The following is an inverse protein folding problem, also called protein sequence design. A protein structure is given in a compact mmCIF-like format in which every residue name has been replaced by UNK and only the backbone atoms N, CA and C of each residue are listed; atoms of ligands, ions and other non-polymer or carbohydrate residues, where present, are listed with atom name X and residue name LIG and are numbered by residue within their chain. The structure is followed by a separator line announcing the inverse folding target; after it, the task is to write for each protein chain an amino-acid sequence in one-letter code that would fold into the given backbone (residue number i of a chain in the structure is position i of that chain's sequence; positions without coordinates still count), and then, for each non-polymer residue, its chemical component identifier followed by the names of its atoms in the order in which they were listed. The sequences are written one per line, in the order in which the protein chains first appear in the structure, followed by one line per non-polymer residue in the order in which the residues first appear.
data_IF_865529336570
#
_entry.id   IF_865529336570
#
_cell.length_a   1.000
_cell.length_b   1.000
_cell.length_c   1.000
_cell.angle_alpha   90.00
_cell.angle_beta   90.00
_cell.angle_gamma   90.00
#
_symmetry.space_group_name_H-M   'P 1'
#
loop_
_entity.id
_entity.type
_entity.pdbx_description
1 polymer ?
#
# COMPACT_ATOMS: atom_id res chain seq x y z
N UNK A 1 -29.82 -30.75 -17.89
CA UNK A 1 -29.84 -29.14 -19.09
C UNK A 1 -28.66 -29.30 -19.55
N UNK A 2 -29.38 -29.33 -21.38
CA UNK A 2 -27.70 -29.54 -22.22
C UNK A 2 -27.71 -28.11 -22.91
N UNK A 3 -25.98 -27.64 -22.44
CA UNK A 3 -25.07 -26.18 -22.09
C UNK A 3 -25.54 -25.78 -23.64
N UNK A 4 -24.92 -26.91 -24.78
CA UNK A 4 -25.09 -26.65 -25.70
C UNK A 4 -26.10 -26.60 -26.51
N UNK A 5 -26.95 -26.89 -26.13
CA UNK A 5 -28.28 -26.51 -26.98
C UNK A 5 -28.82 -24.90 -26.72
N UNK A 6 -28.52 -24.53 -25.28
CA UNK A 6 -28.55 -23.53 -24.87
C UNK A 6 -27.58 -22.52 -25.66
N UNK A 7 -26.55 -22.49 -25.82
CA UNK A 7 -25.51 -21.96 -26.70
C UNK A 7 -25.86 -21.63 -27.88
N UNK A 8 -26.21 -22.64 -28.58
CA UNK A 8 -26.78 -22.61 -30.11
C UNK A 8 -28.19 -22.01 -30.37
N UNK A 9 -28.92 -22.09 -29.13
CA UNK A 9 -30.83 -21.25 -29.12
C UNK A 9 -30.09 -20.00 -29.16
N UNK A 10 -28.81 -18.85 -28.22
CA UNK A 10 -28.69 -17.96 -27.94
C UNK A 10 -28.07 -17.36 -29.36
N UNK A 11 -27.50 -18.09 -29.63
CA UNK A 11 -26.56 -17.78 -31.24
C UNK A 11 -27.39 -17.63 -32.54
N UNK A 12 -28.24 -18.39 -32.29
CA UNK A 12 -29.95 -18.34 -33.50
C UNK A 12 -30.18 -16.93 -33.09
N UNK A 13 -30.58 -16.47 -31.67
CA UNK A 13 -31.44 -15.63 -31.60
C UNK A 13 -30.51 -14.19 -31.75
N UNK A 14 -29.36 -14.20 -31.69
CA UNK A 14 -28.29 -13.62 -32.05
C UNK A 14 -28.16 -12.99 -33.65
N UNK A 15 -28.44 -13.59 -34.31
CA UNK A 15 -28.38 -14.19 -35.69
C UNK A 15 -28.90 -13.24 -36.38
N UNK A 16 -28.56 -11.93 -37.26
CA UNK A 16 -28.89 -10.89 -37.84
C UNK A 16 -29.09 -9.94 -36.58
N UNK A 17 -29.36 -9.86 -35.90
CA UNK A 17 -29.67 -8.80 -34.25
C UNK A 17 -28.42 -8.46 -34.11
N UNK A 18 -27.05 -8.68 -34.07
CA UNK A 18 -25.86 -8.79 -32.70
C UNK A 18 -25.77 -7.49 -32.67
N UNK A 19 -25.76 -6.10 -33.75
CA UNK A 19 -25.86 -4.78 -32.76
C UNK A 19 -26.29 -4.28 -32.11
N UNK A 20 -28.18 -4.84 -31.82
CA UNK A 20 -28.85 -4.79 -30.40
C UNK A 20 -28.32 -5.46 -29.06
N UNK A 21 -27.64 -6.32 -29.32
CA UNK A 21 -26.77 -7.62 -28.02
C UNK A 21 -26.05 -6.93 -28.28
N UNK A 22 -24.54 -6.25 -28.39
CA UNK A 22 -23.89 -5.37 -27.95
C UNK A 22 -24.37 -3.90 -27.82
N UNK A 23 -25.32 -3.36 -27.85
CA UNK A 23 -25.45 -2.22 -27.45
C UNK A 23 -25.72 -2.46 -26.13
N UNK A 24 -26.92 -3.39 -25.82
CA UNK A 24 -27.46 -3.85 -24.71
C UNK A 24 -26.28 -4.13 -23.92
N UNK A 25 -25.44 -4.68 -23.48
CA UNK A 25 -24.12 -5.01 -22.93
C UNK A 25 -23.43 -4.10 -23.26
N UNK A 26 -23.22 -3.36 -23.97
CA UNK A 26 -21.88 -2.19 -24.12
C UNK A 26 -21.81 -1.05 -22.78
N UNK A 27 -22.78 -0.62 -22.23
CA UNK A 27 -22.82 0.17 -21.34
C UNK A 27 -22.33 -0.43 -19.68
N UNK A 28 -23.05 -1.77 -19.31
CA UNK A 28 -21.99 -2.59 -18.58
C UNK A 28 -20.31 -3.03 -18.61
N UNK A 29 -20.00 -3.22 -19.77
CA UNK A 29 -18.97 -3.26 -20.46
C UNK A 29 -17.79 -2.14 -20.21
N UNK A 30 -18.37 -1.16 -20.58
CA UNK A 30 -17.86 0.29 -20.21
C UNK A 30 -17.13 0.62 -18.92
N UNK A 31 -18.72 0.74 -17.88
CA UNK A 31 -18.59 0.81 -16.52
C UNK A 31 -18.01 -0.58 -15.99
N UNK A 32 -17.76 -1.23 -16.09
CA UNK A 32 -16.90 -2.88 -15.37
C UNK A 32 -15.13 -1.61 -16.10
N UNK A 33 -15.01 -1.92 -17.41
CA UNK A 33 -13.48 -1.56 -17.69
C UNK A 33 -12.70 0.22 -17.23
N UNK A 34 -14.09 1.46 -17.21
CA UNK A 34 -14.00 2.71 -16.04
C UNK A 34 -13.75 2.35 -14.56
N UNK A 35 -14.72 1.42 -13.97
CA UNK A 35 -14.30 1.41 -12.77
C UNK A 35 -12.81 0.57 -12.29
N UNK A 36 -12.55 -0.30 -13.08
CA UNK A 36 -11.27 -1.02 -13.21
C UNK A 36 -10.02 0.04 -13.28
N UNK A 37 -9.88 0.71 -14.54
CA UNK A 37 -9.05 1.66 -15.15
C UNK A 37 -8.86 2.48 -13.94
N UNK A 38 -9.98 3.64 -12.91
CA UNK A 38 -9.57 4.07 -12.02
C UNK A 38 -9.42 3.78 -10.57
N UNK A 39 -9.69 2.34 -10.51
CA UNK A 39 -9.25 1.83 -9.39
C UNK A 39 -7.34 1.23 -9.56
N UNK A 40 -7.20 0.65 -10.60
CA UNK A 40 -5.36 0.87 -10.45
C UNK A 40 -4.76 1.99 -10.24
N UNK A 41 -5.33 3.31 -10.80
CA UNK A 41 -5.14 4.49 -11.05
C UNK A 41 -4.64 5.01 -9.70
N UNK A 42 -5.64 5.16 -8.71
CA UNK A 42 -5.88 5.17 -7.34
C UNK A 42 -4.52 4.48 -7.11
N UNK A 43 -4.58 3.27 -7.13
CA UNK A 43 -3.40 2.42 -6.52
C UNK A 43 -1.99 2.80 -6.66
N UNK A 44 -1.60 3.23 -7.99
CA UNK A 44 -0.49 3.70 -7.98
C UNK A 44 -0.26 5.10 -7.45
N UNK A 45 -0.88 6.39 -7.72
CA UNK A 45 -1.09 7.19 -6.83
C UNK A 45 -0.95 7.31 -5.48
N UNK A 46 -1.45 6.02 -4.62
CA UNK A 46 -1.65 6.13 -3.49
C UNK A 46 -0.18 5.83 -3.18
N UNK A 47 0.21 4.48 -3.30
CA UNK A 47 1.21 4.10 -2.94
C UNK A 47 2.81 5.19 -3.29
N UNK A 48 2.58 6.13 -4.74
CA UNK A 48 4.07 7.14 -4.60
C UNK A 48 3.73 8.48 -3.82
N UNK A 49 2.03 8.60 -2.92
CA UNK A 49 2.09 9.25 -2.29
C UNK A 49 2.59 8.85 -0.82
N UNK A 50 2.53 7.47 -0.77
CA UNK A 50 3.16 7.14 0.87
C UNK A 50 4.32 7.03 1.02
N UNK A 51 5.21 6.73 -0.59
CA UNK A 51 6.46 6.69 -0.53
C UNK A 51 6.92 8.63 0.00
N UNK A 52 6.69 8.89 -0.76
CA UNK A 52 6.94 10.68 -0.55
C UNK A 52 6.66 10.92 0.79
N UNK A 53 5.64 10.92 1.30
CA UNK A 53 5.32 11.36 2.74
C UNK A 53 5.82 10.77 3.79
N UNK A 54 6.26 9.03 3.76
CA UNK A 54 7.24 8.27 4.65
C UNK A 54 9.07 9.34 4.58
N UNK A 55 9.60 8.94 3.42
CA UNK A 55 10.52 9.97 3.70
C UNK A 55 10.95 10.86 3.95
N UNK A 56 10.32 11.99 3.91
CA UNK A 56 10.11 13.21 4.27
C UNK A 56 9.85 13.80 5.97
N UNK A 57 8.61 12.66 6.33
CA UNK A 57 8.60 12.41 7.31
C UNK A 57 9.80 11.83 8.38
N UNK A 58 10.81 11.07 8.11
CA UNK A 58 11.69 10.41 8.28
C UNK A 58 12.43 11.51 8.19
N UNK A 59 12.98 12.28 6.67
CA UNK A 59 14.09 13.22 7.21
C UNK A 59 13.67 14.39 8.40
N UNK A 60 12.62 14.68 8.56
CA UNK A 60 11.98 15.70 9.06
C UNK A 60 12.35 15.20 11.08
N UNK A 61 12.26 13.94 11.02
CA UNK A 61 13.26 13.37 11.83
C UNK A 61 13.78 13.15 12.32
N UNK A 62 14.59 12.17 11.52
CA UNK A 62 15.95 12.22 11.54
C UNK A 62 17.05 13.74 11.72
N UNK A 63 16.38 14.66 11.06
CA UNK A 63 17.34 15.87 11.41
C UNK A 63 16.60 16.73 12.26
N UNK A 64 15.91 16.61 12.59
CA UNK A 64 14.93 17.32 13.43
C UNK A 64 14.68 18.49 13.28
N UNK A 65 14.35 18.60 11.80
CA UNK A 65 14.37 19.76 10.65
C UNK A 65 13.30 19.57 10.25
N UNK A 66 12.09 20.66 10.34
CA UNK A 66 10.69 20.97 9.41
C UNK A 66 11.66 21.34 7.73
N UNK A 67 10.80 20.29 7.04
CA UNK A 67 11.09 21.16 5.42
C UNK A 67 10.68 22.59 5.51
N UNK A 68 10.96 23.20 4.54
CA UNK A 68 10.61 24.77 4.42
C UNK A 68 9.39 24.75 3.86
N UNK A 69 9.24 23.66 2.65
CA UNK A 69 8.20 23.64 2.34
C UNK A 69 8.25 21.98 2.03
N UNK A 70 6.90 21.69 2.65
CA UNK A 70 6.83 20.18 3.30
C UNK A 70 6.48 19.61 1.88
N UNK A 71 5.10 19.99 1.11
CA UNK A 71 4.73 19.49 -0.38
C UNK A 71 6.09 19.55 -1.16
N UNK A 72 6.35 20.35 -1.60
CA UNK A 72 7.45 20.35 -2.53
C UNK A 72 8.70 19.34 -1.94
N UNK A 73 9.07 19.02 -1.08
CA UNK A 73 10.10 18.25 -0.44
C UNK A 73 9.62 16.71 -0.76
N UNK A 74 7.74 16.60 0.12
CA UNK A 74 7.51 15.36 -0.29
C UNK A 74 7.56 15.20 -1.91
N UNK A 75 6.96 15.96 -2.37
CA UNK A 75 7.15 15.83 -4.22
C UNK A 75 8.82 15.17 -4.45
N UNK A 76 9.43 15.93 -4.04
CA UNK A 76 10.91 16.00 -4.73
C UNK A 76 11.55 14.52 -3.77
N UNK A 77 11.03 13.77 -3.18
CA UNK A 77 11.20 12.38 -2.25
C UNK A 77 10.75 11.84 -3.02
N UNK A 78 9.62 11.90 -3.48
CA UNK A 78 8.93 10.91 -4.30
C UNK A 78 9.57 10.62 -5.79
N UNK A 79 9.77 12.03 -6.22
CA UNK A 79 10.67 11.67 -7.50
C UNK A 79 11.99 11.84 -7.67
N UNK A 80 12.79 12.31 -7.06
CA UNK A 80 14.04 11.95 -6.82
C UNK A 80 14.76 10.98 -6.09
N UNK A 81 14.22 10.35 -5.84
CA UNK A 81 14.77 9.22 -5.15
C UNK A 81 15.95 8.80 -6.84
N UNK A 82 17.37 8.39 -6.96
CA UNK A 82 17.59 7.62 -7.68
C UNK A 82 17.27 6.91 -9.11
N UNK A 83 16.15 6.04 -8.48
CA UNK A 83 15.04 5.16 -9.29
C UNK A 83 13.48 5.43 -8.05
N UNK A 84 12.88 5.93 -7.92
CA UNK A 84 11.53 6.32 -7.80
C UNK A 84 10.82 5.11 -7.58
N UNK A 85 11.07 4.50 -8.68
CA UNK A 85 10.50 2.74 -9.09
C UNK A 85 10.86 1.86 -7.65
N UNK A 86 12.00 2.18 -7.01
CA UNK A 86 12.10 1.37 -6.22
C UNK A 86 11.61 0.97 -5.27
N UNK A 87 11.14 1.96 -4.47
CA UNK A 87 10.03 1.94 -3.33
C UNK A 87 9.10 1.35 -3.45
N UNK A 88 8.28 2.06 -4.71
CA UNK A 88 7.39 1.56 -5.29
C UNK A 88 6.72 0.07 -5.52
N UNK A 89 8.06 -0.31 -6.22
CA UNK A 89 7.83 -1.98 -6.41
C UNK A 89 8.07 -2.88 -5.36
N UNK A 90 8.59 -2.04 -4.29
CA UNK A 90 9.08 -2.77 -3.04
C UNK A 90 7.17 -3.16 -2.27
N UNK A 91 6.28 -1.91 -2.57
CA UNK A 91 5.26 -1.55 -2.21
C UNK A 91 4.41 -2.81 -2.89
N UNK A 92 4.50 -2.42 -4.01
CA UNK A 92 4.22 -3.46 -5.14
C UNK A 92 4.12 -5.16 -4.55
N UNK A 93 5.05 -5.39 -4.32
CA UNK A 93 5.64 -6.63 -4.17
C UNK A 93 4.89 -7.36 -2.49
N UNK A 94 5.32 -6.11 -1.57
CA UNK A 94 4.90 -6.50 -0.39
C UNK A 94 3.39 -6.61 -0.22
N UNK A 95 2.93 -6.24 -1.20
CA UNK A 95 1.42 -6.05 -1.21
C UNK A 95 1.02 -8.09 -1.76
N UNK A 96 1.85 -8.04 -2.70
CA UNK A 96 1.08 -9.65 -3.74
C UNK A 96 1.77 -10.45 -2.52
N UNK A 97 3.08 -10.46 -1.48
CA UNK A 97 3.42 -11.57 -1.15
C UNK A 97 2.61 -11.41 0.46
N UNK A 98 1.95 -10.32 0.56
CA UNK A 98 0.57 -10.29 1.99
C UNK A 98 -0.61 -11.02 1.81
N UNK A 99 -1.14 -10.82 -0.27
CA UNK A 99 -1.98 -11.19 -0.56
C UNK A 99 -1.96 -12.67 -0.43
N UNK A 100 -0.69 -13.43 -1.40
CA UNK A 100 -0.88 -14.59 -1.65
C UNK A 100 -0.73 -15.50 -0.14
N UNK A 101 -0.29 -14.54 0.81
CA UNK A 101 -0.43 -15.19 2.62
C UNK A 101 -1.73 -15.30 3.03
N UNK A 102 -2.53 -14.45 2.41
CA UNK A 102 -4.29 -14.00 2.99
C UNK A 102 -5.26 -14.85 1.99
N UNK A 103 -4.14 -15.51 0.91
CA UNK A 103 -5.30 -16.19 0.21
C UNK A 103 -5.16 -17.55 0.92
N UNK A 104 -4.04 -17.90 1.13
CA UNK A 104 -3.55 -19.29 1.86
C UNK A 104 -4.99 -19.50 3.19
N UNK A 105 -4.55 -18.18 4.27
CA UNK A 105 -5.63 -18.14 5.44
C UNK A 105 -5.19 -16.85 5.90
N UNK A 106 -6.17 -16.64 6.34
CA UNK A 106 -6.70 -14.94 6.83
C UNK A 106 -5.68 -14.49 8.01
N UNK A 107 -4.92 -15.41 8.84
CA UNK A 107 -4.29 -15.46 10.30
C UNK A 107 -2.59 -15.13 9.80
N UNK A 108 -2.09 -15.81 9.23
CA UNK A 108 -0.81 -15.88 8.21
C UNK A 108 -0.76 -14.71 7.84
N UNK A 109 -1.93 -14.30 6.84
CA UNK A 109 -1.63 -12.97 6.28
C UNK A 109 -1.19 -11.93 7.07
N UNK A 110 -2.26 -11.66 7.97
CA UNK A 110 -1.92 -10.58 8.94
C UNK A 110 -0.78 -10.87 9.29
N UNK A 111 0.04 -11.86 9.66
CA UNK A 111 1.62 -12.07 9.99
C UNK A 111 2.26 -11.59 9.77
N UNK A 112 2.39 -11.92 8.30
CA UNK A 112 2.97 -10.87 7.41
C UNK A 112 2.79 -9.71 6.96
N UNK A 113 2.20 -9.54 6.94
CA UNK A 113 1.56 -7.99 6.83
C UNK A 113 2.09 -7.36 7.69
N UNK A 114 1.96 -7.88 8.79
CA UNK A 114 2.95 -6.99 9.71
C UNK A 114 4.40 -6.86 10.06
N UNK A 115 4.62 -8.80 9.92
CA UNK A 115 6.77 -8.50 9.47
C UNK A 115 7.03 -7.83 8.62
N UNK A 116 6.22 -7.60 7.14
CA UNK A 116 6.93 -6.74 6.02
C UNK A 116 6.74 -5.02 6.44
N UNK A 117 6.12 -4.33 7.70
CA UNK A 117 5.90 -3.22 7.95
C UNK A 117 6.68 -2.63 7.53
N UNK A 118 7.93 -2.68 7.90
CA UNK A 118 8.83 -1.67 8.15
C UNK A 118 10.30 -1.74 6.57
N UNK A 119 9.26 -2.40 5.54
CA UNK A 119 10.04 -3.09 4.93
C UNK A 119 10.43 -1.45 3.81
N UNK A 120 9.61 -0.38 3.81
CA UNK A 120 9.90 0.91 3.23
C UNK A 120 10.69 1.61 3.71
N UNK A 121 11.30 1.57 5.26
CA UNK A 121 11.88 2.37 6.41
C UNK A 121 13.32 1.35 5.72
N UNK A 122 13.47 0.43 5.97
CA UNK A 122 14.87 0.14 5.74
C UNK A 122 14.90 0.22 4.46
N UNK A 123 14.72 0.06 3.30
CA UNK A 123 14.54 0.47 1.79
C UNK A 123 15.39 2.03 1.78
N UNK A 124 14.73 2.65 2.75
CA UNK A 124 15.47 4.43 2.72
C UNK A 124 16.52 4.01 3.33
N UNK A 125 16.81 3.53 4.07
CA UNK A 125 18.26 3.37 4.96
C UNK A 125 19.31 2.81 4.45
N UNK A 126 18.95 1.69 3.41
CA UNK A 126 20.06 1.45 2.53
C UNK A 126 20.49 3.04 1.96
N UNK A 127 19.28 2.94 0.97
CA UNK A 127 19.41 4.44 0.01
C UNK A 127 20.22 5.49 0.53
N UNK A 128 20.08 5.93 1.84
CA UNK A 128 20.97 6.88 2.53
C UNK A 128 22.20 6.69 2.68
N UNK A 129 22.53 5.07 3.28
CA UNK A 129 23.86 4.46 3.35
C UNK A 129 24.30 4.20 1.45
N UNK A 130 23.84 4.97 0.56
CA UNK A 130 24.39 4.79 -0.54
C UNK A 130 24.34 3.94 -1.33
N UNK A 131 23.10 2.91 -1.07
CA UNK A 131 23.46 1.95 -1.96
C UNK A 131 21.75 2.68 -2.94
N UNK A 132 22.38 2.77 -4.28
CA UNK A 132 21.31 3.40 -5.33
C UNK A 132 19.74 2.36 -5.65
N UNK A 133 20.49 1.14 -5.03
CA UNK A 133 19.12 -0.11 -5.81
C UNK A 133 19.42 -1.60 -4.37
N UNK A 134 18.98 -1.18 -3.20
CA UNK A 134 18.83 -2.40 -2.28
C UNK A 134 18.29 -3.50 -2.73
N UNK A 135 18.27 -4.55 -2.84
CA UNK A 135 17.67 -6.14 -2.90
C UNK A 135 16.04 -5.86 -2.49
N UNK A 136 15.29 -5.99 -3.05
CA UNK A 136 13.70 -5.82 -2.84
C UNK A 136 13.26 -7.29 -1.99
N UNK A 137 13.91 -8.55 -2.04
CA UNK A 137 14.28 -9.63 -1.10
C UNK A 137 14.98 -9.31 0.08
N UNK A 138 16.02 -8.93 0.23
CA UNK A 138 16.99 -8.30 1.17
C UNK A 138 16.61 -7.60 2.04
N UNK A 139 15.56 -6.55 1.82
CA UNK A 139 14.92 -5.60 2.37
C UNK A 139 14.03 -6.34 3.14
N UNK A 140 12.82 -7.19 2.74
CA UNK A 140 11.85 -7.98 3.05
C UNK A 140 12.35 -8.67 3.96
N UNK A 141 13.57 -9.48 3.82
CA UNK A 141 14.23 -10.15 4.83
C UNK A 141 14.29 -9.62 6.41
N UNK A 142 15.12 -8.88 6.10
CA UNK A 142 15.82 -7.48 7.08
C UNK A 142 14.50 -7.51 8.09
N UNK A 143 12.96 -6.73 7.07
CA UNK A 143 11.91 -6.28 8.15
C UNK A 143 11.52 -7.71 8.56
N UNK A 144 11.57 -8.68 8.24
CA UNK A 144 10.83 -10.14 9.36
C UNK A 144 11.81 -10.25 9.82
N UNK A 145 12.80 -10.09 10.24
CA UNK A 145 14.00 -9.87 11.23
C UNK A 145 13.98 -9.27 12.29
N UNK A 146 13.78 -8.02 12.03
CA UNK A 146 13.71 -6.78 12.92
C UNK A 146 12.60 -6.87 13.35
N UNK A 147 11.20 -7.51 12.89
CA UNK A 147 9.58 -7.32 13.59
C UNK A 147 10.23 -8.67 14.26
N UNK A 148 11.11 -9.75 14.51
CA UNK A 148 10.47 -10.83 14.76
C UNK A 148 10.54 -10.40 16.71
N UNK A 149 9.78 -10.87 17.28
CA UNK A 149 9.11 -10.36 18.68
C UNK A 149 8.31 -9.58 18.75
N UNK A 150 8.70 -8.66 17.87
CA UNK A 150 7.45 -7.00 17.69
C UNK A 150 6.36 -7.51 16.73
N UNK A 151 6.13 -8.61 16.21
CA UNK A 151 4.51 -8.17 15.47
C UNK A 151 3.50 -8.11 16.60
N UNK A 152 3.67 -8.47 17.46
CA UNK A 152 2.17 -8.56 18.73
C UNK A 152 2.29 -6.79 19.04
N UNK A 153 3.25 -6.39 19.41
CA UNK A 153 3.39 -4.73 19.73
C UNK A 153 2.94 -4.16 18.40
N UNK A 154 3.52 -4.23 17.41
CA UNK A 154 2.74 -3.50 16.36
C UNK A 154 1.27 -3.79 15.94
N UNK A 155 0.67 -5.07 16.41
CA UNK A 155 -0.31 -5.45 15.97
C UNK A 155 -2.03 -4.53 17.27
N UNK A 156 -0.93 -4.28 18.17
CA UNK A 156 -1.27 -3.25 19.24
C UNK A 156 -1.91 -1.95 19.40
N UNK A 157 -0.43 -1.39 19.02
CA UNK A 157 -0.13 -0.40 17.77
C UNK A 157 -0.96 0.21 17.23
N UNK A 158 -1.35 -0.58 16.46
CA UNK A 158 -2.46 -0.30 15.32
C UNK A 158 -3.72 -0.69 15.98
N UNK A 159 -4.16 -0.93 16.60
CA UNK A 159 -5.35 -1.59 17.78
C UNK A 159 -5.60 -0.20 18.26
N UNK A 160 -4.65 0.48 18.61
CA UNK A 160 -4.64 1.51 19.70
C UNK A 160 -5.30 2.53 18.28
N UNK A 161 -5.09 2.89 17.23
CA UNK A 161 -5.20 3.78 16.16
C UNK A 161 -6.70 3.62 15.45
N UNK A 162 -7.44 2.18 15.95
CA UNK A 162 -8.53 2.16 15.49
C UNK A 162 -9.79 2.41 15.85
N UNK A 163 -9.85 3.47 16.84
CA UNK A 163 -10.37 4.56 17.66
C UNK A 163 -10.77 6.23 16.78
N UNK A 164 -9.44 6.44 16.54
CA UNK A 164 -9.14 7.90 15.68
C UNK A 164 -9.82 7.09 14.56
N UNK A 165 -9.44 6.04 13.83
CA UNK A 165 -10.09 6.03 12.15
C UNK A 165 -11.39 5.89 12.27
N UNK A 166 -12.58 5.36 13.37
CA UNK A 166 -14.01 5.50 13.40
C UNK A 166 -14.16 6.79 13.39
N UNK A 167 -13.77 7.32 14.30
CA UNK A 167 -13.92 8.86 14.49
C UNK A 167 -13.34 9.58 12.77
N UNK A 168 -12.42 9.09 12.40
CA UNK A 168 -12.15 10.03 10.80
C UNK A 168 -13.34 9.84 10.09
N UNK A 169 -13.91 8.25 10.00
CA UNK A 169 -15.19 7.58 9.56
C UNK A 169 -16.00 9.08 9.99
N UNK A 170 -16.75 8.97 11.32
CA UNK A 170 -17.44 9.41 11.24
C UNK A 170 -18.00 11.21 10.96
N UNK A 171 -16.55 11.69 10.49
CA UNK A 171 -16.15 12.98 10.14
C UNK A 171 -16.11 12.98 8.91
N UNK A 172 -16.94 12.45 8.08
CA UNK A 172 -16.81 12.49 6.87
C UNK A 172 -15.40 12.25 6.17
N UNK A 173 -14.30 11.72 6.86
CA UNK A 173 -13.08 11.54 6.17
C UNK A 173 -12.33 12.64 6.64
N UNK A 174 -12.62 13.99 7.87
CA UNK A 174 -11.76 15.21 7.73
C UNK A 174 -11.12 15.04 8.81
N UNK A 175 -10.95 13.41 9.73
CA UNK A 175 -10.63 13.18 10.86
C UNK A 175 -9.27 12.60 10.25
N UNK A 176 -8.94 12.09 8.74
CA UNK A 176 -7.94 11.80 8.23
C UNK A 176 -6.52 12.64 7.90
N UNK A 177 -6.83 13.76 8.41
CA UNK A 177 -5.92 15.10 8.04
C UNK A 177 -5.18 14.97 8.98
N UNK A 178 -5.51 14.16 10.51
CA UNK A 178 -4.52 14.64 11.45
C UNK A 178 -4.22 13.14 12.07
N UNK A 179 -4.85 12.05 11.55
CA UNK A 179 -4.63 10.95 12.35
C UNK A 179 -3.59 10.54 10.57
N UNK A 180 -3.55 10.34 9.43
CA UNK A 180 -2.47 9.96 8.51
C UNK A 180 -1.17 10.99 9.21
N UNK A 181 -0.82 11.82 9.29
CA UNK A 181 0.57 12.09 9.65
C UNK A 181 0.86 11.84 11.55
N UNK A 182 -0.25 11.42 12.10
CA UNK A 182 0.08 11.10 13.35
C UNK A 182 0.15 10.00 12.99
N UNK A 183 -0.27 8.82 12.37
CA UNK A 183 0.01 7.83 12.48
C UNK A 183 1.45 7.21 11.47
N UNK A 184 1.93 7.96 10.59
CA UNK A 184 3.00 7.68 9.73
C UNK A 184 3.95 8.64 10.70
N UNK A 185 3.49 9.50 11.14
CA UNK A 185 4.98 9.60 12.29
C UNK A 185 5.33 8.50 12.90
N UNK A 186 4.39 8.12 13.76
CA UNK A 186 4.45 7.07 14.67
C UNK A 186 5.11 5.76 14.43
N UNK A 187 4.97 5.51 13.23
CA UNK A 187 5.29 4.40 12.08
C UNK A 187 6.51 4.47 11.77
N UNK A 188 7.61 5.88 11.92
CA UNK A 188 8.76 6.27 11.85
C UNK A 188 9.46 6.33 13.05
N UNK A 189 9.13 6.56 14.20
CA UNK A 189 9.25 6.72 15.67
C UNK A 189 9.73 4.87 15.69
N UNK A 190 8.50 4.01 15.77
CA UNK A 190 8.45 2.59 15.35
C UNK A 190 10.12 2.08 15.68
N UNK A 191 10.13 2.52 13.84
CA UNK A 191 10.78 1.61 12.94
C UNK A 191 12.44 2.48 14.22
N UNK A 192 12.53 3.56 14.20
CA UNK A 192 13.75 3.85 15.10
C UNK A 192 13.95 2.69 16.18
N UNK A 193 12.85 3.02 16.74
CA UNK A 193 13.20 2.01 18.48
C UNK A 193 13.40 1.11 18.23
N UNK A 194 12.78 -0.01 16.97
CA UNK A 194 13.20 -1.54 16.61
C UNK A 194 15.10 -1.17 16.17
N UNK A 195 15.51 -0.54 15.64
CA UNK A 195 16.51 0.01 15.06
C UNK A 195 17.46 -0.30 16.38
N UNK A 196 17.06 0.70 16.89
CA UNK A 196 18.01 1.22 18.09
C UNK A 196 18.06 0.18 19.42
N UNK A 197 17.34 -0.96 19.11
CA UNK A 197 16.67 -2.21 19.72
C UNK A 197 16.42 -1.69 21.37
N UNK A 198 15.44 -1.11 21.43
CA UNK A 198 14.62 -0.42 22.54
C UNK A 198 13.40 -1.01 22.65
N UNK A 199 12.75 -1.14 24.21
CA UNK A 199 11.87 -1.43 23.77
C UNK A 199 10.54 -0.75 23.61
N UNK A 200 9.64 -1.21 23.00
CA UNK A 200 8.90 -0.30 21.42
C UNK A 200 7.40 -0.41 22.24
N UNK A 201 7.24 -0.74 23.55
CA UNK A 201 5.88 -0.53 24.28
C UNK A 201 6.58 -1.49 25.50
#
# INVERSE_FOLDING_TARGET
MNFQLLKQKTLRNFAGNWGAAILIGLPFVIVTYFTATTGILYAILGSFTTVGMVLTFSEWFDFERVPESPLTATFRNMLATPRPWGPFLLCIVVEIYTLLWSLLLIVPGIMKGLAYSQALFIYRDHVLRGENAPDINEVITESRTIMDGHKLELFWLNLSFIGWAILSFLTLGIGFFWLVPYYVGTMVNYHEALVAGGDVI
#
